data_IF_222608425298
#
_entry.id   IF_222608425298
#
_cell.length_a   1.000
_cell.length_b   1.000
_cell.length_c   1.000
_cell.angle_alpha   90.00
_cell.angle_beta   90.00
_cell.angle_gamma   90.00
#
_symmetry.space_group_name_H-M   'P 1'
#
loop_
_entity.id
_entity.type
_entity.pdbx_description
1 polymer ?
#
# COMPACT_ATOMS: atom_id res chain seq x y z
N UNK A 1 12.63 -15.23 -9.60
CA UNK A 1 13.16 -15.03 -8.75
C UNK A 1 13.75 -13.32 -8.67
N UNK A 2 14.34 -13.34 -10.55
CA UNK A 2 14.96 -11.81 -10.67
C UNK A 2 13.64 -10.46 -10.45
N UNK A 3 12.56 -11.25 -11.29
CA UNK A 3 11.66 -10.60 -11.46
C UNK A 3 10.40 -10.32 -10.39
N UNK A 4 10.35 -10.79 -9.13
CA UNK A 4 9.58 -10.55 -8.30
C UNK A 4 10.52 -9.68 -6.97
N UNK A 5 11.75 -9.70 -6.90
CA UNK A 5 12.75 -8.99 -6.59
C UNK A 5 12.85 -7.46 -6.98
N UNK A 6 12.49 -7.24 -8.61
CA UNK A 6 12.06 -6.15 -9.38
C UNK A 6 11.18 -5.44 -8.98
N UNK A 7 10.11 -6.26 -8.50
CA UNK A 7 8.85 -5.84 -8.77
C UNK A 7 8.55 -5.19 -6.97
N UNK A 8 8.87 -5.65 -6.47
CA UNK A 8 9.06 -5.64 -5.43
C UNK A 8 9.63 -4.04 -4.86
N UNK A 9 10.73 -4.03 -5.51
CA UNK A 9 11.35 -2.57 -5.27
C UNK A 9 10.85 -1.16 -6.22
N UNK A 10 10.20 -1.64 -7.27
CA UNK A 10 8.71 -0.63 -8.13
C UNK A 10 8.06 -0.47 -6.60
N UNK A 11 7.42 -1.33 -6.35
CA UNK A 11 6.02 -1.19 -5.31
C UNK A 11 6.88 -0.63 -4.46
N UNK A 12 7.75 -0.86 -3.88
CA UNK A 12 8.13 0.22 -2.34
C UNK A 12 8.60 1.32 -2.89
N UNK A 13 9.18 1.83 -4.05
CA UNK A 13 9.50 2.95 -4.65
C UNK A 13 8.26 4.06 -4.80
N UNK A 14 7.44 3.38 -5.62
CA UNK A 14 5.85 4.29 -5.68
C UNK A 14 5.11 4.45 -4.20
N UNK A 15 5.30 3.04 -3.16
CA UNK A 15 4.83 3.87 -1.82
C UNK A 15 5.24 4.62 -1.00
N UNK A 16 6.79 4.85 -1.63
CA UNK A 16 6.91 6.59 -0.89
C UNK A 16 6.84 7.77 -2.46
N UNK A 17 5.84 7.91 -2.94
CA UNK A 17 6.19 8.60 -3.55
C UNK A 17 4.64 9.04 -4.41
N UNK A 18 3.57 9.12 -3.48
CA UNK A 18 2.27 9.34 -3.40
C UNK A 18 2.39 10.95 -3.90
N UNK A 19 2.83 11.57 -3.11
CA UNK A 19 2.92 13.58 -3.44
C UNK A 19 1.99 13.87 -2.52
N UNK A 20 1.27 13.32 -1.36
CA UNK A 20 0.99 13.79 -0.44
C UNK A 20 1.26 13.42 1.03
N UNK A 21 1.83 14.24 2.24
CA UNK A 21 2.16 13.99 2.94
C UNK A 21 1.57 12.96 3.74
N UNK A 22 0.33 12.80 3.78
CA UNK A 22 -0.75 12.42 4.75
C UNK A 22 -0.52 11.00 4.66
N UNK A 23 -1.00 10.72 3.04
CA UNK A 23 -0.99 9.52 2.56
C UNK A 23 -0.04 8.65 2.52
N UNK A 24 1.26 9.57 2.15
CA UNK A 24 2.76 8.94 2.46
C UNK A 24 3.16 8.38 3.56
N UNK A 25 2.68 9.14 4.80
CA UNK A 25 2.97 8.67 6.46
C UNK A 25 1.90 7.33 6.42
N UNK A 26 0.60 7.48 5.50
CA UNK A 26 -0.32 6.04 6.28
C UNK A 26 0.19 4.92 5.62
N UNK A 27 1.12 5.09 4.15
CA UNK A 27 0.95 4.03 3.22
C UNK A 27 2.42 3.65 3.59
N UNK A 28 3.65 4.60 4.66
CA UNK A 28 4.78 4.05 4.86
C UNK A 28 4.77 2.63 5.99
N UNK A 29 3.35 2.68 6.25
CA UNK A 29 3.51 1.18 6.64
C UNK A 29 3.57 -0.37 6.30
N UNK A 30 3.13 -0.34 5.23
CA UNK A 30 3.68 -1.44 3.84
C UNK A 30 4.66 -1.61 3.61
N UNK A 31 5.50 -0.66 3.98
CA UNK A 31 6.94 -0.83 3.38
C UNK A 31 7.32 -1.32 4.73
N UNK A 32 6.79 -2.36 5.51
CA UNK A 32 7.20 -3.42 6.62
C UNK A 32 6.19 -4.65 6.25
N UNK A 33 5.48 -4.65 5.07
CA UNK A 33 4.45 -5.98 4.99
C UNK A 33 5.28 -7.00 4.28
N UNK A 34 4.95 -8.43 4.66
CA UNK A 34 5.94 -9.55 4.21
C UNK A 34 5.32 -9.21 3.06
N UNK A 35 5.53 -9.38 1.41
CA UNK A 35 5.82 -9.43 0.31
C UNK A 35 5.67 -10.82 -0.26
N UNK A 36 5.64 -11.76 0.69
CA UNK A 36 5.98 -13.16 0.68
C UNK A 36 4.55 -13.75 0.50
N UNK A 37 3.75 -12.92 1.58
CA UNK A 37 2.71 -13.39 2.05
C UNK A 37 1.43 -13.21 0.26
N UNK A 38 0.69 -14.73 0.26
CA UNK A 38 -0.20 -14.66 -0.61
C UNK A 38 -1.20 -13.02 -0.74
N UNK A 39 -1.37 -12.67 -1.93
CA UNK A 39 -2.11 -11.43 -1.72
C UNK A 39 -2.05 -10.19 -1.19
N UNK A 40 -0.56 -9.72 -0.86
CA UNK A 40 -0.35 -8.16 -0.36
C UNK A 40 0.25 -7.67 -1.51
N UNK A 41 1.33 -8.56 -2.17
CA UNK A 41 1.69 -7.59 -3.42
C UNK A 41 0.16 -6.95 -3.91
N UNK A 42 -0.76 -7.91 -5.04
CA UNK A 42 -1.87 -7.62 -5.51
C UNK A 42 -2.28 -6.29 -4.75
N UNK A 43 -2.73 -6.73 -3.53
CA UNK A 43 -3.43 -5.58 -2.59
C UNK A 43 -3.30 -4.42 -2.93
N UNK A 44 -1.27 -4.05 -2.55
CA UNK A 44 -0.92 -2.74 -2.45
C UNK A 44 -0.81 -2.41 -3.80
N UNK A 45 -0.50 -3.26 -5.14
CA UNK A 45 -0.88 -2.81 -6.60
C UNK A 45 -2.45 -2.22 -6.60
N UNK A 46 -3.40 -2.86 -6.16
CA UNK A 46 -4.61 -2.28 -6.33
C UNK A 46 -4.91 -1.14 -5.63
N UNK A 47 -3.87 -0.62 -4.26
CA UNK A 47 -4.07 0.15 -3.43
C UNK A 47 -3.65 1.09 -4.29
N UNK A 48 -2.51 1.06 -5.05
CA UNK A 48 -1.78 2.34 -5.65
C UNK A 48 -2.39 3.00 -6.70
N UNK A 49 -3.34 2.11 -7.12
CA UNK A 49 -4.00 2.23 -8.44
C UNK A 49 -5.40 3.31 -8.23
N UNK A 50 -5.88 3.31 -6.82
CA UNK A 50 -6.69 4.25 -6.15
C UNK A 50 -6.42 5.44 -6.27
N UNK A 51 -7.54 6.46 -6.75
CA UNK A 51 -7.23 8.00 -6.59
C UNK A 51 -7.07 8.23 -5.22
N UNK A 52 -6.75 9.63 -4.88
CA UNK A 52 -6.06 9.62 -3.96
C UNK A 52 -7.12 9.99 -2.86
N UNK A 53 -8.48 10.87 -3.21
CA UNK A 53 -9.47 10.77 -2.72
C UNK A 53 -10.31 9.40 -1.76
N UNK A 54 -9.63 8.60 -2.59
CA UNK A 54 -10.63 7.16 -2.36
C UNK A 54 -9.55 6.67 -1.26
N UNK A 55 -8.53 6.54 -0.87
CA UNK A 55 -6.95 6.60 -0.61
C UNK A 55 -7.33 7.17 1.15
N UNK A 56 -7.83 9.05 0.47
CA UNK A 56 -8.47 9.36 1.97
C UNK A 56 -9.84 8.91 2.77
N UNK A 57 -10.55 8.41 1.98
CA UNK A 57 -11.66 7.37 2.36
C UNK A 57 -11.41 6.32 3.08
N UNK A 58 -10.20 5.80 3.11
CA UNK A 58 -9.88 4.55 3.27
C UNK A 58 -9.24 4.81 4.91
N UNK A 59 -8.12 5.92 4.61
CA UNK A 59 -7.48 5.89 5.63
C UNK A 59 -8.43 6.35 7.11
N UNK A 60 -9.13 7.34 6.43
CA UNK A 60 -10.45 8.03 7.80
C UNK A 60 -11.56 6.96 8.38
N UNK A 61 -11.05 5.31 7.80
CA UNK A 61 -12.30 4.31 7.58
C UNK A 61 -13.56 4.75 6.84
N UNK A 62 -13.86 5.56 6.45
CA UNK A 62 -15.02 5.65 5.76
C UNK A 62 -14.78 5.10 4.71
N UNK A 63 -14.24 3.90 3.35
CA UNK A 63 -13.99 3.26 2.73
C UNK A 63 -13.36 2.25 3.53
N UNK A 64 -13.94 0.61 2.96
CA UNK A 64 -13.11 -0.63 3.31
C UNK A 64 -11.08 -0.77 2.49
N UNK A 65 -10.71 -0.80 3.63
CA UNK A 65 -9.20 -0.89 3.34
C UNK A 65 -9.15 -2.69 3.14
N UNK A 66 -8.57 -3.02 2.06
CA UNK A 66 -8.37 -4.64 1.48
C UNK A 66 -7.75 -5.57 3.17
N UNK A 67 -8.00 -6.61 3.54
CA UNK A 67 -8.55 -6.75 5.25
C UNK A 67 -6.74 -7.58 5.20
N UNK A 68 -6.46 -8.13 3.77
CA UNK A 68 -4.85 -8.64 3.85
C UNK A 68 -3.99 -7.48 4.33
N UNK A 69 -3.81 -6.25 4.02
CA UNK A 69 -3.34 -5.09 4.52
C UNK A 69 -3.16 -4.65 6.00
N UNK A 70 -4.72 -4.62 6.44
CA UNK A 70 -5.33 -4.18 7.57
C UNK A 70 -3.99 -4.33 8.52
N UNK A 71 -3.31 -4.98 8.90
CA UNK A 71 -2.05 -5.66 9.96
C UNK A 71 -0.60 -4.26 9.61
N UNK A 72 -0.90 -3.83 9.04
CA UNK A 72 0.02 -2.92 8.81
C UNK A 72 -0.43 -1.12 8.29
N UNK A 73 -1.54 -0.72 8.20
CA UNK A 73 -2.27 0.11 8.09
C UNK A 73 -3.08 -0.25 8.94
N UNK A 74 -1.96 0.95 9.88
CA UNK A 74 -2.87 1.20 11.16
C UNK A 74 -4.15 3.10 11.31
N UNK A 75 -5.03 3.07 11.72
CA UNK A 75 -5.85 4.26 11.74
C UNK A 75 -5.74 4.79 13.34
#
# INVERSE_FOLDING_TARGET
>A
MQESELAIRRLRYRLNRQGMLELDAWLAGLMQADFQLAGVVDAIESLLCCEPPLLQAMMHGESPVPEVLKPWLIN
#
